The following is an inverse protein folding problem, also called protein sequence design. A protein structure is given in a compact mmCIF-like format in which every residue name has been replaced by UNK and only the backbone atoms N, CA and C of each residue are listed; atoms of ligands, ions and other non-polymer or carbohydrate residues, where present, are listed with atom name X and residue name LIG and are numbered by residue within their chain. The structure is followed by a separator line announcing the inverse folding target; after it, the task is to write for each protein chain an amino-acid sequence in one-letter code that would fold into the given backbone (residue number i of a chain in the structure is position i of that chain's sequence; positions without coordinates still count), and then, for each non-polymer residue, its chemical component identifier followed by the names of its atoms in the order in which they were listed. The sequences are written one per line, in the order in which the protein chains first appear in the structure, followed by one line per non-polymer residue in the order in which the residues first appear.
data_IF_155079258878
#
_entry.id   IF_155079258878
#
_cell.length_a   1.000
_cell.length_b   1.000
_cell.length_c   1.000
_cell.angle_alpha   90.00
_cell.angle_beta   90.00
_cell.angle_gamma   90.00
#
_symmetry.space_group_name_H-M   'P 1'
#
loop_
_entity.id
_entity.type
_entity.pdbx_description
1 polymer ?
#
# COMPACT_ATOMS: atom_id res chain seq x y z
N UNK A 1 7.65 -5.70 -34.56
CA UNK A 1 6.47 -6.11 -33.29
C UNK A 1 7.05 -5.09 -31.82
N UNK A 2 6.99 -4.32 -31.47
CA UNK A 2 6.98 -3.58 -29.75
C UNK A 2 6.23 -4.51 -28.81
N UNK A 3 7.35 -4.86 -28.17
CA UNK A 3 6.96 -5.54 -26.72
C UNK A 3 6.38 -4.76 -25.67
N UNK A 4 5.19 -5.12 -24.97
CA UNK A 4 4.95 -3.74 -24.25
C UNK A 4 5.82 -4.15 -22.97
N UNK A 5 6.29 -2.66 -22.45
CA UNK A 5 7.37 -2.52 -21.67
C UNK A 5 6.82 -2.65 -20.07
N UNK A 6 5.42 -2.88 -20.16
CA UNK A 6 4.63 -3.40 -18.92
C UNK A 6 4.70 -4.88 -18.34
N UNK A 7 4.96 -4.33 -16.80
CA UNK A 7 4.69 -5.28 -16.12
C UNK A 7 3.65 -5.96 -16.76
N UNK A 8 3.82 -7.55 -16.77
CA UNK A 8 2.15 -8.75 -16.85
C UNK A 8 1.22 -8.35 -15.87
N UNK A 9 2.25 -8.75 -14.43
CA UNK A 9 1.16 -8.83 -12.97
C UNK A 9 0.79 -7.42 -12.68
N UNK A 10 -0.32 -7.32 -12.13
CA UNK A 10 -0.82 -6.20 -11.09
C UNK A 10 0.00 -6.00 -10.21
N UNK A 11 -0.14 -5.02 -9.73
CA UNK A 11 0.43 -4.58 -8.32
C UNK A 11 0.05 -5.69 -6.63
N UNK A 12 0.49 -5.50 -5.81
CA UNK A 12 0.46 -6.23 -4.35
C UNK A 12 -0.52 -5.44 -3.83
N UNK A 13 -0.40 -4.21 -3.82
CA UNK A 13 -1.12 -3.21 -2.99
C UNK A 13 -2.28 -2.02 -4.13
N UNK A 14 -3.25 -1.93 -3.83
CA UNK A 14 -4.04 -0.87 -4.30
C UNK A 14 -4.84 -0.16 -3.20
N UNK A 15 -4.75 1.25 -3.84
CA UNK A 15 -5.76 2.02 -2.73
C UNK A 15 -7.29 2.20 -3.47
N UNK A 16 -8.11 2.64 -2.69
CA UNK A 16 -9.32 3.18 -3.35
C UNK A 16 -9.60 4.64 -3.31
N UNK A 17 -9.14 5.40 -4.66
CA UNK A 17 -8.81 6.23 -4.69
C UNK A 17 -10.48 7.20 -5.02
N UNK A 18 -11.57 6.49 -5.35
CA UNK A 18 -12.75 6.63 -5.31
C UNK A 18 -13.41 7.80 -4.25
N UNK A 19 -14.58 8.48 -4.67
CA UNK A 19 -15.50 8.85 -3.70
C UNK A 19 -16.56 8.15 -3.56
N UNK A 20 -16.68 6.98 -4.15
CA UNK A 20 -18.26 6.11 -3.82
C UNK A 20 -17.58 5.06 -2.96
N UNK A 21 -18.35 4.78 -2.05
CA UNK A 21 -17.57 3.80 -0.74
C UNK A 21 -18.57 2.44 -1.45
N UNK A 22 -19.19 2.29 -1.97
CA UNK A 22 -20.19 1.24 -2.77
C UNK A 22 -19.62 0.65 -3.94
N UNK A 23 -18.49 1.66 -4.73
CA UNK A 23 -18.02 0.98 -5.99
C UNK A 23 -16.01 1.55 -5.77
N UNK A 24 -15.39 0.20 -4.90
CA UNK A 24 -14.30 1.39 -5.09
C UNK A 24 -13.48 1.14 -6.63
N UNK A 25 -12.37 2.55 -6.99
CA UNK A 25 -11.68 2.59 -7.67
C UNK A 25 -10.37 2.19 -7.48
N UNK A 26 -9.57 1.10 -7.55
CA UNK A 26 -8.58 0.38 -7.41
C UNK A 26 -7.65 1.26 -8.47
N UNK A 27 -7.27 1.69 -7.59
CA UNK A 27 -5.45 2.73 -7.94
C UNK A 27 -3.92 2.02 -7.62
N UNK A 28 -3.46 1.07 -8.21
CA UNK A 28 -2.52 0.19 -8.14
C UNK A 28 -1.57 1.36 -7.36
N UNK A 29 -0.36 0.64 -6.62
CA UNK A 29 0.67 1.33 -6.01
C UNK A 29 1.89 0.42 -6.96
N UNK A 30 3.09 1.28 -7.09
CA UNK A 30 4.04 0.70 -7.93
C UNK A 30 4.91 -0.06 -7.38
N UNK A 31 5.01 -0.79 -8.17
CA UNK A 31 6.27 -2.20 -7.79
C UNK A 31 7.65 -1.34 -7.82
N UNK A 32 7.75 -0.08 -8.07
CA UNK A 32 8.89 0.39 -8.32
C UNK A 32 10.18 0.70 -7.51
N UNK A 33 10.77 -0.48 -7.15
CA UNK A 33 11.89 -0.25 -5.79
C UNK A 33 11.27 -0.64 -4.84
N UNK A 34 10.11 -0.96 -4.63
CA UNK A 34 9.49 -1.14 -3.15
C UNK A 34 10.20 -2.54 -2.74
N UNK A 35 10.35 -2.51 -1.05
CA UNK A 35 10.72 -3.43 -0.45
C UNK A 35 9.56 -4.50 0.09
N UNK A 36 9.72 -5.19 0.28
CA UNK A 36 9.13 -6.26 1.01
C UNK A 36 8.04 -6.00 1.77
N UNK A 37 6.78 -6.16 1.15
CA UNK A 37 5.43 -5.78 2.15
C UNK A 37 5.36 -6.36 3.59
N UNK A 38 4.95 -6.10 4.94
CA UNK A 38 4.96 -6.88 6.01
C UNK A 38 2.93 -6.81 5.98
N UNK A 39 2.84 -8.15 6.44
CA UNK A 39 1.30 -8.00 6.30
C UNK A 39 1.31 -8.63 7.82
N UNK A 40 1.03 -7.90 9.01
CA UNK A 40 1.06 -8.83 10.45
C UNK A 40 -0.40 -8.82 10.66
N UNK A 41 -0.71 -10.27 11.53
CA UNK A 41 -2.00 -10.38 11.83
C UNK A 41 -1.78 -10.21 13.49
N UNK A 42 -2.70 -9.58 14.14
CA UNK A 42 -2.90 -8.92 15.24
C UNK A 42 -3.95 -9.90 15.60
N UNK A 43 -4.04 -11.08 16.54
CA UNK A 43 -4.93 -11.54 17.17
C UNK A 43 -5.73 -11.19 18.59
N UNK A 44 -6.93 -10.48 18.48
CA UNK A 44 -7.48 -9.89 19.78
C UNK A 44 -8.06 -11.20 20.38
N UNK A 45 -7.64 -11.49 21.26
CA UNK A 45 -8.01 -12.92 22.17
C UNK A 45 -7.84 -12.80 23.46
N UNK A 46 -8.58 -13.75 24.66
CA UNK A 46 -8.64 -14.03 25.71
C UNK A 46 -8.24 -15.19 25.85
N UNK A 47 -6.96 -15.86 26.54
CA UNK A 47 -6.35 -17.04 27.34
C UNK A 47 -6.87 -17.15 28.83
N UNK A 48 -7.40 -17.96 28.92
CA UNK A 48 -7.78 -18.29 30.78
C UNK A 48 -7.08 -19.82 30.80
N UNK A 49 -6.54 -20.00 31.77
CA UNK A 49 -6.12 -21.74 32.16
C UNK A 49 -7.32 -22.20 33.54
N UNK A 50 -8.27 -23.24 33.08
CA UNK A 50 -8.69 -23.56 34.06
C UNK A 50 -7.87 -23.75 35.31
N UNK A 51 -8.72 -24.20 36.34
CA UNK A 51 -8.18 -25.05 37.54
C UNK A 51 -7.65 -26.07 37.46
N UNK A 52 -8.34 -26.93 36.48
CA UNK A 52 -8.06 -28.19 36.07
C UNK A 52 -6.55 -28.05 34.92
N UNK A 53 -6.00 -27.02 34.44
CA UNK A 53 -4.84 -26.94 33.44
C UNK A 53 -5.71 -26.51 31.68
N UNK A 54 -6.72 -26.62 32.10
CA UNK A 54 -7.28 -26.53 30.96
C UNK A 54 -6.89 -25.03 30.22
N UNK A 55 -6.58 -25.25 29.12
CA UNK A 55 -6.89 -23.64 28.58
C UNK A 55 -8.15 -23.43 27.43
N UNK A 56 -8.81 -21.76 28.04
CA UNK A 56 -9.88 -21.26 27.77
C UNK A 56 -8.98 -20.18 26.38
N UNK A 57 -9.64 -20.49 25.03
CA UNK A 57 -8.93 -19.21 24.30
C UNK A 57 -10.19 -18.95 23.83
N UNK A 58 -10.86 -17.48 23.93
CA UNK A 58 -11.52 -16.53 23.16
C UNK A 58 -10.82 -15.71 21.88
N UNK A 59 -11.76 -15.79 21.34
CA UNK A 59 -11.41 -15.13 20.00
C UNK A 59 -12.04 -13.95 19.56
N UNK A 60 -11.78 -12.88 19.66
CA UNK A 60 -12.78 -11.54 19.05
C UNK A 60 -12.69 -10.97 17.85
N UNK A 61 -10.75 -10.87 17.15
CA UNK A 61 -10.96 -10.85 16.11
C UNK A 61 -9.70 -10.87 15.58
N UNK A 62 -8.58 -10.48 14.31
CA UNK A 62 -7.90 -10.59 13.64
C UNK A 62 -7.64 -9.21 12.95
N UNK A 63 -6.93 -8.36 13.19
CA UNK A 63 -6.74 -7.08 12.88
C UNK A 63 -5.44 -7.32 11.96
N UNK A 64 -5.14 -6.55 11.04
CA UNK A 64 -3.69 -6.53 10.09
C UNK A 64 -3.44 -5.01 10.25
N UNK A 65 -2.12 -5.23 10.31
CA UNK A 65 -1.45 -4.10 10.54
C UNK A 65 -0.15 -4.32 8.65
N UNK A 66 0.02 -3.23 8.06
CA UNK A 66 0.36 -3.70 6.59
C UNK A 66 1.30 -2.19 6.86
N UNK A 67 2.86 -2.14 5.83
CA UNK A 67 3.86 -1.90 6.45
C UNK A 67 4.27 -2.08 5.02
N UNK A 68 4.77 -0.93 4.12
CA UNK A 68 5.27 -0.65 3.25
C UNK A 68 6.31 0.24 2.88
N UNK A 69 7.39 -0.20 2.06
CA UNK A 69 8.34 1.10 1.75
C UNK A 69 8.88 0.72 0.60
N UNK A 70 9.68 2.12 -0.28
CA UNK A 70 10.29 2.43 -0.95
C UNK A 70 11.54 3.19 -0.86
N UNK A 71 12.23 2.59 -1.54
CA UNK A 71 13.79 3.43 -2.09
C UNK A 71 14.14 4.26 -3.14
N UNK A 72 14.46 5.11 -3.36
CA UNK A 72 14.31 5.90 -4.80
C UNK A 72 13.16 5.59 -5.56
N UNK A 73 11.67 5.58 -5.38
CA UNK A 73 10.66 5.83 -6.26
C UNK A 73 10.05 7.11 -6.80
N UNK A 74 10.00 6.84 -8.34
CA UNK A 74 9.87 8.31 -9.00
C UNK A 74 8.81 8.44 -8.04
N UNK A 75 8.15 10.33 -8.33
CA UNK A 75 7.33 11.16 -8.01
C UNK A 75 6.23 10.42 -8.10
N UNK A 76 5.76 10.62 -9.78
CA UNK A 76 4.79 10.04 -10.67
C UNK A 76 4.18 9.23 -11.27
N UNK A 77 3.88 8.66 -11.37
CA UNK A 77 2.97 7.45 -11.91
C UNK A 77 3.60 7.51 -13.32
N UNK A 78 3.27 8.48 -14.08
CA UNK A 78 3.75 8.88 -15.57
C UNK A 78 5.26 8.22 -15.52
N UNK A 79 6.33 8.25 -14.58
CA UNK A 79 7.56 7.89 -14.28
C UNK A 79 7.83 6.84 -13.76
N UNK A 80 7.09 5.72 -12.88
CA UNK A 80 6.63 4.58 -12.43
C UNK A 80 7.15 3.40 -13.35
N UNK A 81 7.89 2.38 -13.54
CA UNK A 81 8.19 1.01 -14.83
C UNK A 81 6.46 0.40 -14.66
N UNK A 82 5.51 0.41 -14.23
CA UNK A 82 4.68 -0.12 -14.07
C UNK A 82 3.45 0.93 -13.95
N UNK A 83 3.49 1.96 -14.16
CA UNK A 83 2.09 3.06 -14.25
C UNK A 83 1.57 3.43 -12.66
N UNK A 84 2.24 2.32 -11.91
CA UNK A 84 1.30 2.91 -9.97
C UNK A 84 1.30 3.85 -9.66
N UNK A 85 1.09 4.28 -8.67
CA UNK A 85 0.97 5.27 -8.02
C UNK A 85 2.95 5.79 -7.21
N UNK A 86 3.30 6.59 -7.88
CA UNK A 86 4.51 7.29 -7.46
C UNK A 86 4.66 8.12 -5.80
N UNK A 87 5.65 8.66 -5.49
CA UNK A 87 6.12 9.00 -4.64
C UNK A 87 4.80 10.43 -4.00
N UNK A 88 4.72 11.23 -4.93
CA UNK A 88 4.02 11.80 -4.98
C UNK A 88 2.31 11.79 -5.16
N UNK A 89 2.47 11.23 -5.57
CA UNK A 89 0.93 10.18 -5.81
C UNK A 89 0.65 9.32 -4.28
N UNK A 90 1.38 9.01 -3.67
CA UNK A 90 0.74 8.51 -2.51
C UNK A 90 0.70 9.21 -1.12
N UNK A 91 1.69 10.43 -1.18
CA UNK A 91 1.72 11.77 -0.33
C UNK A 91 0.68 12.39 -0.75
N UNK A 92 0.08 12.64 -1.77
CA UNK A 92 -0.94 13.75 -2.01
C UNK A 92 -2.27 12.95 -1.54
N UNK A 93 -2.45 11.11 -1.37
CA UNK A 93 -3.80 10.43 -0.99
C UNK A 93 -3.62 10.51 0.37
N UNK A 94 -2.09 10.58 0.81
CA UNK A 94 -2.06 10.83 2.33
C UNK A 94 -2.69 11.77 2.83
N UNK A 95 -2.31 12.90 2.17
CA UNK A 95 -3.02 14.32 2.85
C UNK A 95 -4.71 14.24 2.45
N UNK A 96 -5.36 14.01 1.33
CA UNK A 96 -6.33 14.01 1.26
C UNK A 96 -7.20 13.01 2.12
N UNK A 97 -7.56 11.77 1.21
CA UNK A 97 -8.16 10.49 1.53
C UNK A 97 -7.72 9.76 2.92
N UNK A 98 -6.16 9.97 2.97
CA UNK A 98 -5.56 9.22 4.10
C UNK A 98 -5.87 10.09 5.24
N UNK A 99 -6.83 11.15 5.66
CA UNK A 99 -6.89 11.68 7.05
C UNK A 99 -8.34 10.92 7.87
N UNK A 100 -8.93 10.33 6.85
CA UNK A 100 -9.68 8.66 7.10
C UNK A 100 -9.26 7.53 7.26
N UNK A 101 -10.67 7.14 7.09
CA UNK A 101 -10.23 5.25 7.10
C UNK A 101 -10.66 5.37 5.14
N UNK A 102 -10.19 4.05 4.61
CA UNK A 102 -10.02 3.95 3.37
C UNK A 102 -10.14 2.55 3.16
N UNK A 103 -10.71 1.75 2.28
CA UNK A 103 -10.37 0.62 0.99
C UNK A 103 -9.15 0.41 0.97
N UNK A 104 -7.93 -0.72 1.17
CA UNK A 104 -7.13 -1.06 0.89
C UNK A 104 -7.46 -3.05 0.17
N UNK A 105 -6.52 -2.97 -1.20
CA UNK A 105 -7.15 -4.19 -1.78
C UNK A 105 -5.28 -5.00 -1.63
N UNK A 106 -5.12 -6.10 -1.29
CA UNK A 106 -3.77 -6.87 -1.38
C UNK A 106 -4.07 -8.15 -2.26
N UNK A 107 -3.19 -8.02 -3.45
CA UNK A 107 -3.52 -8.94 -4.51
C UNK A 107 -2.71 -9.94 -4.38
N UNK A 108 -3.06 -10.91 -3.79
CA UNK A 108 -1.92 -12.53 -3.61
C UNK A 108 -1.99 -13.14 -5.10
N UNK A 109 -0.85 -13.00 -5.64
CA UNK A 109 -0.50 -14.28 -6.58
C UNK A 109 -1.19 -13.46 -7.62
N UNK A 110 -1.40 -11.82 -7.75
CA UNK A 110 -2.27 -11.53 -9.09
C UNK A 110 -3.20 -12.69 -9.70
N UNK A 111 -4.18 -13.35 -8.43
CA UNK A 111 -5.29 -13.80 -8.61
C UNK A 111 -6.69 -13.19 -8.18
N UNK A 112 -7.29 -12.59 -8.81
CA UNK A 112 -8.71 -12.07 -8.32
C UNK A 112 -9.74 -12.87 -7.08
N UNK A 113 -9.22 -13.91 -7.21
CA UNK A 113 -10.39 -14.84 -6.29
C UNK A 113 -9.16 -15.22 -4.78
N UNK A 114 -8.09 -14.57 -4.60
CA UNK A 114 -7.50 -14.30 -3.56
C UNK A 114 -6.97 -12.72 -3.11
N UNK A 115 -7.70 -11.88 -3.75
CA UNK A 115 -8.00 -10.60 -3.26
C UNK A 115 -8.70 -10.28 -2.00
N UNK A 116 -7.84 -9.67 -0.95
CA UNK A 116 -7.66 -9.38 0.59
C UNK A 116 -8.62 -8.10 0.23
N UNK A 117 -9.41 -7.45 0.99
CA UNK A 117 -10.02 -6.06 0.47
C UNK A 117 -10.20 -5.70 2.58
N UNK A 118 -9.33 -4.46 3.08
CA UNK A 118 -9.52 -4.26 4.28
C UNK A 118 -9.47 -2.94 4.22
N UNK A 119 -10.26 -2.55 5.62
CA UNK A 119 -10.68 -1.15 6.30
C UNK A 119 -9.42 -0.58 6.41
N UNK A 120 -8.52 0.26 6.10
CA UNK A 120 -7.32 0.77 6.72
C UNK A 120 -7.55 2.35 7.19
N UNK A 121 -6.51 3.16 8.15
CA UNK A 121 -5.87 3.97 7.97
C UNK A 121 -4.62 4.32 8.72
N UNK A 122 -4.13 5.07 8.10
CA UNK A 122 -2.68 5.51 8.42
C UNK A 122 -2.34 5.41 9.99
N UNK A 123 -1.38 4.70 10.10
CA UNK A 123 -0.77 5.34 11.73
C UNK A 123 0.73 5.84 11.27
N UNK A 124 1.20 5.66 10.51
CA UNK A 124 2.45 6.34 10.04
C UNK A 124 2.80 6.54 8.51
N UNK A 125 3.18 7.83 7.75
CA UNK A 125 3.78 8.18 6.60
C UNK A 125 4.79 8.86 6.68
N UNK A 126 6.12 8.51 5.91
CA UNK A 126 7.25 9.47 6.15
C UNK A 126 7.54 9.64 4.39
N UNK A 127 8.33 10.58 4.13
CA UNK A 127 9.05 10.73 3.09
C UNK A 127 10.22 11.63 2.94
N UNK A 128 10.84 10.89 1.99
CA UNK A 128 12.40 11.43 2.06
C UNK A 128 12.64 12.04 0.16
N UNK A 129 12.79 13.24 0.28
CA UNK A 129 13.33 13.26 -0.87
C UNK A 129 14.96 12.44 -0.94
N UNK A 130 15.21 11.58 -1.98
CA UNK A 130 16.99 10.82 -2.23
C UNK A 130 17.72 11.47 -3.02
N UNK A 131 17.12 11.96 -3.96
CA UNK A 131 17.73 12.19 -5.39
C UNK A 131 16.71 13.73 -6.60
N UNK A 132 17.76 14.20 -6.67
CA UNK A 132 16.49 15.53 -7.18
C UNK A 132 17.60 15.50 -9.09
N UNK A 133 17.00 15.40 -10.05
CA UNK A 133 17.91 15.96 -11.59
C UNK A 133 16.75 16.76 -11.81
N UNK A 134 17.52 18.08 -11.71
CA UNK A 134 16.53 19.32 -12.61
C UNK A 134 16.54 19.33 -14.17
N UNK A 135 17.22 18.42 -14.56
CA UNK A 135 17.44 18.30 -16.36
C UNK A 135 16.56 17.56 -16.91
N UNK A 136 15.12 17.19 -16.39
CA UNK A 136 14.83 15.88 -16.68
C UNK A 136 13.73 16.56 -17.92
N UNK A 137 14.05 15.66 -19.45
CA UNK A 137 13.32 15.83 -20.28
C UNK A 137 11.99 14.98 -20.65
N UNK A 138 11.54 14.50 -19.25
CA UNK A 138 10.24 14.10 -18.98
C UNK A 138 9.42 14.82 -18.91
N UNK A 139 8.26 15.24 -19.73
CA UNK A 139 7.16 15.89 -19.63
C UNK A 139 7.49 17.51 -19.07
N UNK A 140 8.96 17.63 -18.61
CA UNK A 140 8.90 19.08 -18.49
C UNK A 140 8.83 19.00 -16.71
N UNK A 141 8.75 18.20 -16.71
CA UNK A 141 8.76 18.20 -14.87
C UNK A 141 10.46 17.17 -14.49
N UNK A 142 10.85 18.13 -13.54
CA UNK A 142 11.95 17.44 -12.73
C UNK A 142 12.09 16.50 -12.32
N UNK A 143 13.04 15.52 -12.35
CA UNK A 143 12.86 14.28 -11.96
C UNK A 143 13.35 14.13 -10.60
N UNK A 144 12.88 13.16 -9.75
CA UNK A 144 12.52 13.18 -8.12
C UNK A 144 12.80 11.68 -8.05
N UNK A 145 13.52 11.55 -6.69
CA UNK A 145 13.81 10.11 -6.91
C UNK A 145 13.20 9.99 -4.72
N UNK A 146 12.63 9.54 -4.57
CA UNK A 146 11.70 10.20 -2.96
C UNK A 146 11.90 8.54 -2.56
N UNK A 147 12.39 8.21 -1.03
CA UNK A 147 12.16 7.00 -0.03
C UNK A 147 10.66 7.17 0.45
N UNK A 148 10.15 6.37 0.67
CA UNK A 148 8.40 6.13 1.03
C UNK A 148 8.61 5.27 2.19
N UNK A 149 7.77 5.40 2.93
CA UNK A 149 7.59 4.65 3.93
C UNK A 149 6.17 4.49 4.79
N UNK A 150 5.35 4.21 4.55
CA UNK A 150 3.90 3.54 5.05
C UNK A 150 3.56 2.98 5.85
N UNK A 151 2.61 2.92 7.25
CA UNK A 151 2.37 1.81 8.27
C UNK A 151 0.65 1.98 8.13
N UNK A 152 -0.15 1.10 7.77
CA UNK A 152 -1.68 0.82 7.87
C UNK A 152 -2.08 0.24 8.89
N UNK A 153 -2.88 0.46 9.58
CA UNK A 153 -3.79 -0.58 10.87
C UNK A 153 -5.55 -0.65 9.85
N UNK A 154 -5.42 -1.81 9.78
CA UNK A 154 -7.29 -2.06 9.75
C UNK A 154 -7.98 -1.86 11.17
N UNK A 155 -9.36 -0.93 10.19
CA UNK A 155 -10.05 -0.58 11.67
C UNK A 155 -10.70 -1.21 12.73
#
# INVERSE_FOLDING_TARGET
MSYPMTLPVGSLLYFDTGTDAATPTWTKLSEHNRAAVSVDIDRIEKTQRMSNGTLRKVWTADKKTISASWGDIPTYSTLTVDGGMGAQDIRDFYLNKGKGTFKVKISYNAVSARDEIVLASFTSCSFTVSKRNIRSTIASVPQEFWDVSFSLEEV
#
